data_IF_013814904253
#
_entry.id   IF_013814904253
#
_cell.length_a   1.000
_cell.length_b   1.000
_cell.length_c   1.000
_cell.angle_alpha   90.00
_cell.angle_beta   90.00
_cell.angle_gamma   90.00
#
_symmetry.space_group_name_H-M   'P 1'
#
loop_
_entity.id
_entity.type
_entity.pdbx_description
1 polymer ?
#
# COMPACT_ATOMS: atom_id res chain seq x y z
N UNK A 1 -2.49 -19.71 2.91
CA UNK A 1 -0.60 -19.12 2.87
C UNK A 1 -1.08 -18.25 3.99
N UNK A 2 -2.01 -17.83 4.41
CA UNK A 2 -2.06 -16.97 5.56
C UNK A 2 -1.13 -17.89 7.38
N UNK A 3 -1.72 -19.39 7.38
CA UNK A 3 -1.57 -20.02 8.32
C UNK A 3 0.32 -20.41 8.46
N UNK A 4 0.45 -20.10 7.15
CA UNK A 4 2.04 -20.70 6.90
C UNK A 4 2.95 -18.83 7.76
N UNK A 5 2.40 -17.87 7.33
CA UNK A 5 2.79 -16.58 8.03
C UNK A 5 2.21 -16.55 9.37
N UNK A 6 1.54 -17.01 9.85
CA UNK A 6 1.07 -16.93 11.42
C UNK A 6 2.35 -17.99 12.18
N UNK A 7 2.47 -18.84 11.41
CA UNK A 7 3.43 -19.63 12.10
C UNK A 7 5.02 -18.91 12.32
N UNK A 8 5.58 -18.58 10.83
CA UNK A 8 6.48 -17.51 11.02
C UNK A 8 6.40 -17.18 11.94
N UNK A 9 5.86 -15.72 11.97
CA UNK A 9 5.55 -14.85 13.03
C UNK A 9 5.49 -15.33 14.53
N UNK A 10 5.00 -15.90 14.73
CA UNK A 10 5.13 -17.42 16.00
C UNK A 10 6.45 -17.46 16.34
N UNK A 11 7.30 -18.34 15.80
CA UNK A 11 8.22 -18.43 15.95
C UNK A 11 9.53 -17.38 15.97
N UNK A 12 9.12 -16.28 14.71
CA UNK A 12 10.04 -15.41 14.86
C UNK A 12 10.41 -14.03 15.92
N UNK A 13 8.68 -14.58 16.98
CA UNK A 13 8.57 -13.52 18.17
C UNK A 13 8.21 -12.31 17.44
N UNK A 14 7.30 -12.25 16.37
CA UNK A 14 7.12 -10.94 15.70
C UNK A 14 5.84 -10.08 16.15
N UNK A 15 5.71 -9.20 16.64
CA UNK A 15 4.34 -8.88 17.27
C UNK A 15 3.83 -7.71 15.94
N UNK A 16 2.94 -7.81 14.94
CA UNK A 16 2.66 -7.51 13.84
C UNK A 16 1.58 -5.79 14.59
N UNK A 17 2.26 -4.66 13.90
CA UNK A 17 0.60 -3.82 14.13
C UNK A 17 -0.44 -4.07 14.01
N UNK A 18 -1.59 -3.90 15.06
CA UNK A 18 -2.55 -4.27 15.12
C UNK A 18 -3.82 -3.90 13.88
N UNK A 19 -3.40 -2.73 12.96
CA UNK A 19 -3.98 -2.39 11.69
C UNK A 19 -3.08 -3.18 10.57
N UNK A 20 -1.78 -3.36 10.82
CA UNK A 20 -1.37 -3.96 9.29
C UNK A 20 -2.06 -5.85 9.54
N UNK A 21 -1.70 -6.01 10.36
CA UNK A 21 -2.53 -8.09 10.86
C UNK A 21 -3.73 -7.74 10.08
N UNK A 22 -4.44 -6.93 10.80
CA UNK A 22 -6.46 -6.66 10.30
C UNK A 22 -6.18 -6.49 9.03
N UNK A 23 -5.58 -6.04 8.40
CA UNK A 23 -5.42 -5.34 6.77
C UNK A 23 -5.01 -6.98 5.65
N UNK A 24 -3.77 -7.30 6.55
CA UNK A 24 -3.09 -8.63 5.68
C UNK A 24 -4.11 -9.54 5.98
N UNK A 25 -5.64 -10.05 7.26
CA UNK A 25 -5.90 -10.62 6.88
C UNK A 25 -7.15 -10.73 6.43
N UNK A 26 -7.67 -9.61 6.33
CA UNK A 26 -9.08 -8.98 5.48
C UNK A 26 -8.52 -9.10 3.92
N UNK A 27 -7.43 -8.82 3.54
CA UNK A 27 -6.75 -9.06 2.60
C UNK A 27 -6.61 -10.73 1.62
N UNK A 28 -6.62 -11.30 2.50
CA UNK A 28 -6.41 -12.76 2.21
C UNK A 28 -8.38 -13.56 2.26
N UNK A 29 -9.33 -12.88 2.70
CA UNK A 29 -10.60 -13.30 2.80
C UNK A 29 -11.15 -13.14 1.29
N UNK A 30 -11.96 -14.10 0.74
CA UNK A 30 -12.42 -13.70 -0.66
C UNK A 30 -13.79 -12.80 -0.61
N UNK A 31 -13.85 -11.79 -1.38
CA UNK A 31 -15.10 -11.18 -2.02
C UNK A 31 -14.54 -9.84 -1.70
N UNK A 32 -13.36 -9.07 -0.88
CA UNK A 32 -13.31 -7.43 -0.73
C UNK A 32 -12.00 -7.24 -0.83
N UNK A 33 -10.96 -8.06 -1.98
CA UNK A 33 -9.87 -7.87 -2.44
C UNK A 33 -9.06 -6.22 -2.89
N UNK A 34 -10.04 -5.56 -3.78
CA UNK A 34 -9.70 -4.39 -4.86
C UNK A 34 -9.42 -3.42 -3.63
N UNK A 35 -10.64 -3.14 -2.62
CA UNK A 35 -10.69 -1.51 -1.57
C UNK A 35 -9.71 -1.82 -0.51
N UNK A 36 -9.28 -3.12 0.18
CA UNK A 36 -8.71 -3.28 1.26
C UNK A 36 -7.17 -3.15 1.26
N UNK A 37 -6.74 -3.52 -0.05
CA UNK A 37 -5.11 -3.65 -0.49
C UNK A 37 -4.90 -1.96 -0.75
N UNK A 38 -6.07 -1.13 -1.52
CA UNK A 38 -5.31 -0.01 -1.74
C UNK A 38 -5.59 1.00 -0.64
N UNK A 39 -6.58 0.66 0.03
CA UNK A 39 -6.58 1.48 1.72
C UNK A 39 -5.24 1.15 2.08
N UNK A 40 -4.78 -0.07 2.50
CA UNK A 40 -3.32 -0.59 3.24
C UNK A 40 -2.12 0.58 2.15
N UNK A 41 -2.67 0.18 0.97
CA UNK A 41 -1.50 0.98 0.23
C UNK A 41 -1.06 2.75 0.40
N UNK A 42 -2.24 2.94 0.55
CA UNK A 42 -2.75 4.46 0.50
C UNK A 42 -2.37 4.55 1.96
N UNK A 43 -2.55 3.86 3.33
CA UNK A 43 -1.67 4.22 4.43
C UNK A 43 -0.27 4.24 4.92
N UNK A 44 0.14 3.32 3.87
CA UNK A 44 1.83 2.76 4.22
C UNK A 44 2.54 3.85 3.66
N UNK A 45 2.42 4.32 2.19
CA UNK A 45 2.36 5.66 1.78
C UNK A 45 2.19 6.92 1.90
N UNK A 46 1.50 7.39 3.22
CA UNK A 46 1.09 8.58 3.63
C UNK A 46 0.29 9.65 2.53
N UNK A 47 -0.68 8.40 1.91
CA UNK A 47 -1.53 9.59 0.79
C UNK A 47 -3.03 9.68 1.46
N UNK A 48 -3.42 9.41 2.56
CA UNK A 48 -4.54 9.27 3.29
C UNK A 48 -5.29 10.48 2.96
N UNK A 49 -4.34 11.58 3.50
CA UNK A 49 -4.83 12.81 3.43
C UNK A 49 -5.17 13.66 1.98
N UNK A 50 -4.99 12.73 0.96
CA UNK A 50 -4.92 13.48 -0.42
C UNK A 50 -5.80 12.38 -1.04
N UNK A 51 -6.46 11.11 -0.58
CA UNK A 51 -6.78 9.87 -1.09
C UNK A 51 -8.00 10.87 -2.30
N UNK A 52 -9.02 11.50 -1.73
CA UNK A 52 -9.87 12.58 -2.43
C UNK A 52 -9.77 13.61 -2.79
N UNK A 53 -8.51 13.80 -3.18
CA UNK A 53 -7.77 15.20 -3.89
C UNK A 53 -7.53 14.47 -5.61
N UNK A 54 -7.76 15.60 -6.24
CA UNK A 54 -7.67 15.14 -7.87
C UNK A 54 -5.80 15.36 -7.95
N UNK A 55 -5.00 14.31 -8.51
CA UNK A 55 -3.60 14.28 -8.64
C UNK A 55 -3.18 15.77 -9.45
N UNK A 56 -4.39 16.26 -10.68
CA UNK A 56 -3.46 17.57 -11.20
C UNK A 56 -2.61 16.79 -12.08
N UNK A 57 -2.42 18.08 -13.21
CA UNK A 57 -1.13 17.86 -14.17
C UNK A 57 -0.28 19.20 -14.08
N UNK A 58 0.30 19.79 -15.24
CA UNK A 58 0.62 21.06 -15.42
C UNK A 58 -0.08 22.31 -15.58
N UNK A 59 -1.28 21.91 -16.41
CA UNK A 59 -2.63 22.94 -16.15
C UNK A 59 -3.85 23.07 -15.22
N UNK A 60 -3.60 21.94 -14.56
CA UNK A 60 -5.08 21.60 -13.51
C UNK A 60 -4.41 21.31 -12.08
N UNK A 61 -4.38 22.22 -11.21
CA UNK A 61 -3.49 21.79 -9.43
C UNK A 61 -4.69 20.91 -9.21
N UNK A 62 -3.67 19.92 -8.37
CA UNK A 62 -3.87 18.86 -7.80
C UNK A 62 -2.56 18.85 -6.40
N UNK A 63 -2.09 17.52 -6.49
CA UNK A 63 -1.40 17.25 -5.38
C UNK A 63 -0.07 17.38 -5.41
N UNK A 64 0.43 17.38 -4.36
CA UNK A 64 2.24 17.76 -4.07
C UNK A 64 3.03 17.34 -5.29
N UNK A 65 4.30 17.20 -5.64
CA UNK A 65 5.20 16.74 -6.45
C UNK A 65 5.74 15.37 -5.50
N UNK A 66 5.99 15.34 -4.15
CA UNK A 66 6.17 14.26 -3.64
C UNK A 66 5.48 13.48 -3.27
N UNK A 67 3.64 13.94 -3.18
CA UNK A 67 2.33 13.17 -3.49
C UNK A 67 2.52 12.36 -4.58
N UNK A 68 2.17 13.11 -5.33
CA UNK A 68 2.62 12.09 -7.47
C UNK A 68 4.07 11.36 -7.44
N UNK A 69 4.60 11.40 -7.11
CA UNK A 69 6.19 10.16 -6.43
C UNK A 69 5.37 8.93 -5.69
N UNK A 70 4.85 9.02 -4.69
CA UNK A 70 4.51 8.70 -3.92
C UNK A 70 3.30 7.71 -4.76
N UNK A 71 2.46 8.25 -4.95
CA UNK A 71 0.60 8.07 -5.86
C UNK A 71 1.86 6.29 -7.32
N UNK A 72 2.84 7.28 -7.79
CA UNK A 72 3.25 6.33 -8.71
C UNK A 72 3.55 4.80 -8.12
N UNK A 73 4.61 5.18 -6.94
CA UNK A 73 4.83 3.80 -6.23
C UNK A 73 3.94 2.83 -6.09
N UNK A 74 2.55 4.04 -5.67
CA UNK A 74 1.24 2.82 -4.89
C UNK A 74 0.71 1.71 -6.26
N UNK A 75 0.52 2.72 -7.03
CA UNK A 75 0.11 2.11 -7.90
C UNK A 75 0.85 0.83 -8.52
N UNK A 76 1.94 0.84 -8.89
CA UNK A 76 2.70 -0.82 -8.83
C UNK A 76 2.64 -1.32 -7.57
N UNK A 77 2.17 -0.94 -6.41
CA UNK A 77 2.64 -1.79 -5.34
C UNK A 77 0.79 -2.68 -5.08
N UNK A 78 -0.11 -1.70 -5.83
CA UNK A 78 -1.44 -2.87 -5.91
C UNK A 78 -1.76 -3.96 -6.77
N UNK A 79 -1.18 -3.43 -7.60
CA UNK A 79 -1.00 -4.73 -8.77
C UNK A 79 -0.31 -6.15 -8.22
N UNK A 80 -0.66 -7.16 -9.00
CA UNK A 80 0.11 -8.56 -8.86
C UNK A 80 1.66 -8.16 -8.90
N UNK A 81 2.70 -8.31 -8.00
CA UNK A 81 3.72 -7.81 -8.33
C UNK A 81 5.02 -8.74 -7.40
N UNK A 82 5.47 -9.48 -8.13
CA UNK A 82 6.74 -10.04 -7.46
C UNK A 82 8.28 -9.61 -7.37
N UNK A 83 8.57 -8.65 -8.19
CA UNK A 83 10.05 -8.15 -8.38
C UNK A 83 9.28 -6.39 -8.47
N UNK A 84 10.37 -5.49 -8.03
CA UNK A 84 10.04 -4.31 -8.25
C UNK A 84 11.10 -3.69 -8.35
N UNK A 85 11.45 -2.60 -10.15
CA UNK A 85 12.61 -2.08 -10.16
C UNK A 85 12.21 -0.48 -9.52
N UNK A 86 12.46 0.15 -9.48
CA UNK A 86 12.85 1.51 -8.64
C UNK A 86 14.07 2.42 -9.38
N UNK A 87 14.04 3.23 -9.81
CA UNK A 87 15.15 4.14 -10.36
C UNK A 87 14.72 5.32 -9.70
N UNK A 88 16.31 6.11 -9.13
CA UNK A 88 15.66 7.37 -8.18
C UNK A 88 14.47 7.85 -7.37
N UNK A 89 13.75 7.00 -7.51
CA UNK A 89 12.84 7.30 -6.37
C UNK A 89 12.18 8.24 -5.18
N UNK A 90 13.61 8.12 -4.46
CA UNK A 90 13.85 8.94 -3.55
C UNK A 90 14.19 10.42 -3.31
N UNK A 91 14.86 10.90 -4.64
CA UNK A 91 16.33 11.44 -4.90
C UNK A 91 15.01 12.88 -5.73
#
# INVERSE_FOLDING_TARGET
MLTELLRREKEAKIKPDPDVDAYMKAAALEGQQASVVTDYILKILGLEICADIMVGDEMIRGISGGQKKRVTTGEMLVGPIKVLFMDEIST
#
